data_IF_623648719585
#
_entry.id   IF_623648719585
#
_cell.length_a   1.000
_cell.length_b   1.000
_cell.length_c   1.000
_cell.angle_alpha   90.00
_cell.angle_beta   90.00
_cell.angle_gamma   90.00
#
_symmetry.space_group_name_H-M   'P 1'
#
loop_
_entity.id
_entity.type
_entity.pdbx_description
1 polymer ?
#
# COMPACT_ATOMS: atom_id res chain seq x y z
N UNK A 1 25.99 52.07 53.61
CA UNK A 1 25.40 52.19 52.29
C UNK A 1 25.95 51.29 51.68
N UNK A 2 25.00 50.01 51.07
CA UNK A 2 25.02 48.59 51.20
C UNK A 2 24.08 48.72 50.04
N UNK A 3 24.57 48.71 48.96
CA UNK A 3 24.51 48.78 47.52
C UNK A 3 24.09 47.61 46.98
N UNK A 4 23.04 46.64 47.28
CA UNK A 4 22.52 45.61 46.38
C UNK A 4 22.57 44.92 44.89
N UNK A 5 22.77 44.60 44.12
CA UNK A 5 22.70 44.23 43.02
C UNK A 5 22.04 43.59 42.52
N UNK A 6 20.86 43.36 41.77
CA UNK A 6 20.56 42.42 41.29
C UNK A 6 21.26 41.55 40.46
N UNK A 7 20.68 40.52 39.89
CA UNK A 7 21.19 39.74 38.77
C UNK A 7 19.52 38.88 38.74
N UNK A 8 19.87 39.53 37.68
CA UNK A 8 18.48 39.07 36.61
C UNK A 8 18.71 37.88 35.54
N UNK A 9 18.24 36.65 36.24
CA UNK A 9 18.66 35.56 34.92
C UNK A 9 17.72 35.40 33.96
N UNK A 10 18.36 35.15 32.97
CA UNK A 10 17.05 35.62 31.94
C UNK A 10 17.45 34.07 31.18
N UNK A 11 16.34 33.40 31.50
CA UNK A 11 16.23 31.82 30.81
C UNK A 11 16.09 31.86 29.29
N UNK A 12 16.88 31.24 28.57
CA UNK A 12 16.41 30.90 26.98
C UNK A 12 16.15 29.77 26.62
N UNK A 13 14.89 30.25 26.47
CA UNK A 13 14.26 29.21 25.94
C UNK A 13 14.40 28.49 24.89
N UNK A 14 15.15 27.33 24.58
CA UNK A 14 16.18 26.91 23.34
C UNK A 14 14.71 25.90 22.87
N UNK A 15 13.54 26.30 21.65
CA UNK A 15 12.29 25.47 21.68
C UNK A 15 13.51 24.25 20.72
N UNK A 16 13.57 23.69 20.80
CA UNK A 16 13.65 21.90 19.81
C UNK A 16 13.09 21.86 18.82
N UNK A 17 12.68 22.36 17.73
CA UNK A 17 11.69 22.14 16.77
C UNK A 17 12.01 20.60 16.02
N UNK A 18 11.20 19.35 16.65
CA UNK A 18 11.28 18.02 15.91
C UNK A 18 11.30 18.20 14.25
N UNK A 19 12.14 17.59 13.41
CA UNK A 19 11.87 17.78 12.40
C UNK A 19 10.98 17.04 11.72
N UNK A 20 9.66 17.35 11.05
CA UNK A 20 8.72 16.95 10.38
C UNK A 20 9.20 16.00 9.04
N UNK A 21 8.84 14.78 9.33
CA UNK A 21 9.75 13.48 8.80
C UNK A 21 9.04 13.74 7.36
N UNK A 22 9.92 14.56 6.39
CA UNK A 22 9.02 14.24 4.83
C UNK A 22 9.09 13.25 4.20
N UNK A 23 8.45 12.59 3.71
CA UNK A 23 7.55 11.57 3.17
C UNK A 23 8.48 11.48 1.92
N UNK A 24 9.49 10.33 2.08
CA UNK A 24 10.57 10.18 1.16
C UNK A 24 10.03 9.98 -0.50
N UNK A 25 10.42 10.26 -1.68
CA UNK A 25 9.59 10.24 -2.81
C UNK A 25 10.05 8.63 -2.74
N UNK A 26 8.99 7.58 -3.07
CA UNK A 26 8.86 6.27 -3.33
C UNK A 26 10.28 6.46 -4.43
N UNK A 27 11.27 5.77 -3.59
CA UNK A 27 12.33 4.87 -4.59
C UNK A 27 11.70 3.64 -5.32
N UNK A 28 11.85 3.47 -6.61
CA UNK A 28 11.87 1.99 -7.41
C UNK A 28 12.49 1.00 -6.82
N UNK A 29 13.99 1.28 -5.79
CA UNK A 29 14.69 0.84 -5.11
C UNK A 29 14.15 0.50 -3.60
N UNK A 30 13.19 0.83 -3.32
CA UNK A 30 12.46 0.88 -1.46
C UNK A 30 11.11 0.29 -1.75
N UNK A 31 11.10 -1.42 -1.37
CA UNK A 31 9.54 -1.45 -2.07
C UNK A 31 8.61 -1.29 -0.33
N UNK A 32 9.09 -0.66 0.37
CA UNK A 32 8.65 0.12 1.77
C UNK A 32 7.75 1.11 0.81
N UNK A 33 8.96 1.93 0.81
CA UNK A 33 8.20 3.21 0.28
C UNK A 33 7.39 3.30 -1.13
N UNK A 34 7.75 2.44 -1.87
CA UNK A 34 6.26 1.98 -3.39
C UNK A 34 4.60 1.70 -2.25
N UNK A 35 5.14 1.26 -1.20
CA UNK A 35 3.93 0.79 -0.33
C UNK A 35 3.28 2.13 -0.07
N UNK A 36 4.15 2.41 1.07
CA UNK A 36 3.73 4.15 1.48
C UNK A 36 3.26 5.23 0.66
N UNK A 37 3.50 5.14 -0.71
CA UNK A 37 2.96 6.53 -1.79
C UNK A 37 1.49 5.52 -2.26
N UNK A 38 1.57 4.35 -2.40
CA UNK A 38 0.42 3.50 -2.52
C UNK A 38 -0.88 4.10 -1.43
N UNK A 39 -0.43 3.65 -0.70
CA UNK A 39 -1.45 3.59 0.64
C UNK A 39 -1.25 5.11 1.13
N UNK A 40 -1.05 6.13 1.02
CA UNK A 40 -0.75 7.63 1.26
C UNK A 40 -1.77 8.07 0.15
N UNK A 41 -2.13 7.68 -1.43
CA UNK A 41 -2.69 8.10 -2.13
C UNK A 41 -4.21 7.70 -1.40
N UNK A 42 -4.26 6.35 -1.17
CA UNK A 42 -5.59 5.30 -1.02
C UNK A 42 -6.12 5.95 0.35
N UNK A 43 -5.67 6.99 1.21
CA UNK A 43 -5.78 7.19 2.08
C UNK A 43 -6.36 8.98 1.84
N UNK A 44 -6.39 9.11 1.13
CA UNK A 44 -6.62 10.84 0.55
C UNK A 44 -8.03 11.05 0.81
N UNK A 45 -8.94 9.08 -0.21
CA UNK A 45 -10.15 9.11 -0.32
C UNK A 45 -10.68 9.65 -1.83
N UNK A 46 -11.88 9.71 -1.91
CA UNK A 46 -12.38 9.70 -3.03
C UNK A 46 -12.47 10.77 -3.76
N UNK A 47 -12.07 10.56 -5.43
CA UNK A 47 -11.48 11.76 -5.94
C UNK A 47 -10.24 11.16 -6.37
N UNK A 48 -9.15 10.54 -5.63
CA UNK A 48 -7.85 10.06 -6.37
C UNK A 48 -7.70 8.67 -6.37
N UNK A 49 -9.01 8.10 -6.94
CA UNK A 49 -8.79 6.91 -7.13
C UNK A 49 -8.92 5.98 -6.12
N UNK A 50 -7.72 5.99 -4.92
CA UNK A 50 -7.96 5.05 -3.76
C UNK A 50 -7.13 4.12 -4.49
N UNK A 51 -7.43 2.43 -3.56
CA UNK A 51 -7.04 1.83 -3.84
C UNK A 51 -6.32 0.97 -5.62
N UNK A 52 -7.86 1.01 -5.64
CA UNK A 52 -8.52 1.22 -7.18
C UNK A 52 -6.91 1.66 -8.09
N UNK A 53 -6.73 2.84 -7.78
CA UNK A 53 -5.54 3.18 -8.68
C UNK A 53 -4.76 2.32 -9.60
N UNK A 54 -4.26 1.58 -8.46
CA UNK A 54 -2.97 0.70 -8.82
C UNK A 54 -3.62 -0.32 -10.04
N UNK A 55 -4.78 -1.22 -9.60
CA UNK A 55 -5.76 -2.01 -10.29
C UNK A 55 -6.54 -1.28 -11.84
N UNK A 56 -6.81 -0.62 -11.85
CA UNK A 56 -7.65 -0.28 -12.79
C UNK A 56 -6.59 0.66 -14.12
N UNK A 57 -6.07 1.69 -13.34
CA UNK A 57 -4.63 2.43 -14.23
C UNK A 57 -3.50 1.48 -14.88
N UNK A 58 -3.74 1.74 -16.26
CA UNK A 58 -3.13 0.93 -17.37
C UNK A 58 -1.20 1.60 -17.01
N UNK A 59 -0.97 2.86 -16.49
CA UNK A 59 0.14 3.18 -16.08
C UNK A 59 0.66 2.82 -15.14
N UNK A 60 -0.59 2.83 -14.03
CA UNK A 60 -0.46 2.13 -12.75
C UNK A 60 0.18 0.92 -12.73
N UNK A 61 -0.35 0.00 -12.98
CA UNK A 61 -0.09 -1.48 -13.05
C UNK A 61 1.15 -1.46 -13.75
N UNK A 62 1.50 -1.18 -14.87
CA UNK A 62 3.11 -0.81 -15.52
C UNK A 62 3.97 -0.19 -14.33
N UNK A 63 3.71 0.21 -13.79
CA UNK A 63 4.54 0.98 -12.52
C UNK A 63 5.20 0.48 -11.28
N UNK A 64 3.84 -0.48 -11.11
CA UNK A 64 3.99 -1.14 -9.78
C UNK A 64 4.50 -2.58 -9.55
N UNK A 65 3.16 -3.20 -11.10
CA UNK A 65 3.29 -4.60 -10.74
C UNK A 65 4.68 -4.85 -11.64
N UNK A 66 4.95 -6.29 -11.54
CA UNK A 66 5.88 -6.84 -11.85
C UNK A 66 5.21 -7.19 -13.82
N UNK A 67 6.46 -7.61 -14.21
CA UNK A 67 6.08 -7.89 -15.92
C UNK A 67 4.97 -9.24 -15.53
N UNK A 68 5.97 -10.23 -15.17
CA UNK A 68 4.78 -11.72 -14.95
C UNK A 68 3.28 -11.41 -14.70
N UNK A 69 3.19 -10.32 -13.41
CA UNK A 69 1.78 -10.70 -12.86
C UNK A 69 1.24 -9.75 -13.74
N UNK A 70 1.44 -8.53 -14.77
CA UNK A 70 0.84 -7.63 -15.67
C UNK A 70 0.21 -8.30 -16.72
N UNK A 71 0.99 -9.10 -17.00
CA UNK A 71 1.02 -10.22 -18.40
C UNK A 71 -0.17 -11.13 -17.92
N UNK A 72 -0.15 -11.74 -16.56
CA UNK A 72 -1.03 -12.57 -16.39
C UNK A 72 -1.94 -11.99 -16.10
N UNK A 73 -2.38 -11.09 -15.36
CA UNK A 73 -3.90 -10.29 -15.56
C UNK A 73 -4.28 -9.72 -16.58
N UNK A 74 -3.43 -8.87 -17.99
CA UNK A 74 -3.92 -8.74 -19.48
C UNK A 74 -4.17 -10.27 -20.17
N UNK A 75 -3.74 -11.34 -19.75
CA UNK A 75 -4.25 -12.64 -20.35
C UNK A 75 -5.42 -12.78 -19.47
N UNK A 76 -5.83 -13.13 -18.19
CA UNK A 76 -7.30 -13.10 -17.51
C UNK A 76 -8.08 -12.00 -18.01
N UNK A 77 -8.09 -10.94 -18.01
CA UNK A 77 -8.73 -9.77 -18.63
C UNK A 77 -9.64 -10.16 -20.09
N UNK A 78 -8.39 -10.74 -21.01
CA UNK A 78 -8.34 -10.62 -22.26
C UNK A 78 -9.44 -12.58 -22.26
N UNK A 79 -9.64 -13.21 -21.24
CA UNK A 79 -10.28 -14.35 -21.38
C UNK A 79 -11.69 -13.89 -20.85
N UNK A 80 -12.00 -12.78 -20.29
CA UNK A 80 -13.26 -12.78 -19.42
C UNK A 80 -13.75 -12.47 -20.61
N UNK A 81 -15.64 -12.82 -20.02
CA UNK A 81 -16.42 -12.41 -21.53
C UNK A 81 -16.43 -11.30 -21.56
N UNK A 82 -16.99 -10.18 -22.93
CA UNK A 82 -17.55 -9.49 -23.08
C UNK A 82 -18.47 -9.00 -22.12
N UNK A 83 -18.61 -7.86 -21.18
CA UNK A 83 -19.57 -7.57 -20.14
C UNK A 83 -19.94 -8.69 -19.24
N UNK A 84 -18.74 -9.48 -18.58
CA UNK A 84 -18.48 -10.21 -17.86
C UNK A 84 -17.72 -9.37 -16.57
N UNK A 85 -17.39 -9.35 -15.29
CA UNK A 85 -17.03 -8.90 -14.51
C UNK A 85 -15.56 -9.77 -14.45
N UNK A 86 -14.24 -8.95 -14.59
CA UNK A 86 -12.71 -9.38 -14.51
C UNK A 86 -12.76 -10.46 -13.28
N UNK A 87 -11.37 -11.18 -13.26
CA UNK A 87 -11.36 -12.27 -11.89
C UNK A 87 -10.90 -12.06 -11.04
N UNK A 88 -11.27 -10.04 -10.64
CA UNK A 88 -10.40 -9.59 -9.28
C UNK A 88 -11.97 -8.48 -9.31
N UNK A 89 -12.75 -8.59 -8.31
CA UNK A 89 -13.92 -8.15 -8.52
C UNK A 89 -13.78 -7.07 -7.47
N UNK A 90 -13.07 -7.13 -6.57
CA UNK A 90 -12.88 -6.00 -5.30
C UNK A 90 -11.50 -5.68 -5.64
N UNK A 91 -11.28 -4.38 -5.16
CA UNK A 91 -9.53 -3.73 -4.60
C UNK A 91 -9.11 -4.43 -3.87
N UNK A 92 -8.01 -5.16 -4.71
CA UNK A 92 -6.92 -5.86 -3.36
C UNK A 92 -5.88 -4.85 -2.83
N UNK A 93 -6.12 -3.85 -2.81
CA UNK A 93 -5.46 -2.86 -2.23
C UNK A 93 -5.77 -2.52 -0.86
N UNK A 94 -7.06 -1.97 -1.10
CA UNK A 94 -7.93 -2.05 0.33
C UNK A 94 -8.58 -2.84 0.88
N UNK A 95 -8.38 -4.26 0.09
CA UNK A 95 -9.19 -5.74 0.48
C UNK A 95 -11.00 -5.00 0.71
N UNK A 96 -11.95 -4.58 -0.35
CA UNK A 96 -12.97 -3.97 -0.49
C UNK A 96 -13.26 -3.73 -1.48
N UNK A 97 -14.62 -3.75 -1.44
CA UNK A 97 -15.49 -3.37 -2.77
C UNK A 97 -15.47 -1.86 -2.95
N UNK A 98 -15.33 -0.79 -1.54
CA UNK A 98 -15.65 0.25 -1.94
C UNK A 98 -14.65 0.52 -0.85
N UNK A 99 -12.89 1.45 -1.54
CA UNK A 99 -12.01 2.12 -0.98
C UNK A 99 -12.22 2.78 0.11
N UNK A 100 -12.29 2.00 1.41
CA UNK A 100 -11.94 3.15 2.42
C UNK A 100 -10.71 3.07 3.73
N UNK A 101 -10.16 4.04 3.80
CA UNK A 101 -8.75 3.99 4.14
C UNK A 101 -8.58 4.87 4.73
N UNK A 102 -8.59 5.38 6.34
CA UNK A 102 -8.64 6.62 7.40
C UNK A 102 -6.71 6.28 7.41
N UNK A 103 -6.57 4.97 7.81
CA UNK A 103 -4.90 5.00 8.19
C UNK A 103 -4.54 3.81 7.97
N UNK A 104 -3.73 3.63 7.78
CA UNK A 104 -2.50 2.21 7.45
C UNK A 104 -1.06 2.54 8.29
N UNK A 105 -1.06 0.96 8.40
CA UNK A 105 0.87 0.58 9.22
C UNK A 105 1.33 -0.02 8.34
N UNK A 106 2.51 0.22 7.60
CA UNK A 106 3.44 -0.80 7.09
C UNK A 106 4.43 -1.35 7.82
N UNK A 107 4.22 -2.54 7.62
CA UNK A 107 5.17 -3.86 8.48
C UNK A 107 6.21 -4.25 7.34
N UNK A 108 7.93 -4.29 7.07
CA UNK A 108 8.50 -4.69 6.28
C UNK A 108 8.94 -5.86 7.09
N UNK A 109 8.33 -6.81 6.58
CA UNK A 109 8.52 -8.61 7.02
C UNK A 109 10.09 -8.77 6.32
N UNK A 110 9.87 -9.70 5.21
CA UNK A 110 11.19 -10.17 5.01
C UNK A 110 11.64 -9.36 3.57
N UNK A 111 12.64 -8.96 3.49
CA UNK A 111 13.56 -8.43 2.63
C UNK A 111 15.18 -8.67 2.43
N UNK A 112 14.74 -9.79 1.25
CA UNK A 112 15.99 -10.17 0.57
C UNK A 112 16.48 -9.55 -0.36
N UNK A 113 18.15 -9.90 -1.41
CA UNK A 113 18.27 -9.21 -2.10
C UNK A 113 16.92 -8.86 -3.44
N UNK A 114 16.16 -9.73 -3.50
CA UNK A 114 15.49 -10.11 -4.88
C UNK A 114 14.41 -10.02 -4.53
N UNK A 115 13.48 -10.49 -3.07
CA UNK A 115 12.09 -11.03 -3.13
C UNK A 115 11.98 -9.80 -1.94
N UNK A 116 10.86 -9.55 -1.63
CA UNK A 116 10.51 -8.91 -0.27
C UNK A 116 9.22 -9.17 0.06
N UNK A 117 8.62 -9.61 1.39
CA UNK A 117 7.26 -9.92 2.01
C UNK A 117 7.01 -8.04 2.46
N UNK A 118 5.69 -7.60 2.24
CA UNK A 118 5.36 -6.09 3.04
C UNK A 118 4.16 -6.16 2.96
N UNK A 119 3.81 -6.37 4.47
CA UNK A 119 2.35 -6.69 5.19
C UNK A 119 1.73 -5.02 5.58
N UNK A 120 0.56 -4.82 5.42
CA UNK A 120 -0.25 -3.40 5.20
C UNK A 120 -1.19 -3.50 6.38
N UNK A 121 -1.59 -3.23 7.62
CA UNK A 121 -2.72 -2.70 7.93
C UNK A 121 -3.61 -2.06 8.18
N UNK A 122 -4.68 -1.93 7.78
CA UNK A 122 -6.07 -0.74 6.95
C UNK A 122 -6.36 -0.61 8.19
N UNK A 123 -6.68 0.42 8.61
CA UNK A 123 -8.45 0.72 9.17
C UNK A 123 -9.19 2.03 8.41
N UNK A 124 -10.65 1.40 8.14
CA UNK A 124 -11.44 2.22 7.59
C UNK A 124 -11.75 3.38 8.28
N UNK A 125 -12.62 4.25 7.58
CA UNK A 125 -13.52 5.37 8.10
C UNK A 125 -14.60 5.06 8.78
N UNK A 126 -15.20 3.98 8.18
CA UNK A 126 -16.85 3.99 7.81
C UNK A 126 -17.16 3.13 8.25
N UNK A 127 -16.30 1.66 7.74
CA UNK A 127 -16.27 0.13 8.16
C UNK A 127 -16.46 0.11 9.62
N UNK A 128 -17.28 -1.14 10.14
CA UNK A 128 -17.29 -1.76 11.44
C UNK A 128 -15.90 -2.25 11.26
N UNK A 129 -15.58 -2.83 12.57
CA UNK A 129 -13.99 -3.03 12.44
C UNK A 129 -13.94 -4.73 12.20
N UNK A 130 -13.24 -4.67 10.75
CA UNK A 130 -12.86 -5.98 10.45
C UNK A 130 -12.59 -7.01 11.35
N UNK A 131 -12.29 -8.12 10.93
CA UNK A 131 -11.53 -9.41 11.37
C UNK A 131 -10.15 -9.17 11.68
N UNK A 132 -9.28 -8.85 12.55
CA UNK A 132 -7.56 -8.72 12.44
C UNK A 132 -7.18 -9.44 11.48
N UNK A 133 -7.40 -10.68 10.22
CA UNK A 133 -7.08 -11.07 9.50
C UNK A 133 -7.19 -10.15 8.29
N UNK A 134 -8.47 -9.78 7.81
CA UNK A 134 -9.23 -9.15 7.02
C UNK A 134 -8.35 -7.84 6.61
N UNK A 135 -7.93 -7.42 7.89
CA UNK A 135 -7.47 -5.51 7.85
C UNK A 135 -6.10 -5.72 7.43
N UNK A 136 -5.08 -7.16 7.03
CA UNK A 136 -4.10 -7.07 6.78
C UNK A 136 -3.90 -7.51 5.19
N UNK A 137 -3.59 -6.42 3.92
CA UNK A 137 -2.89 -7.12 3.04
C UNK A 137 -1.13 -6.96 2.71
N UNK A 138 -1.15 -8.02 1.68
CA UNK A 138 0.40 -8.59 2.13
C UNK A 138 0.56 -8.47 0.44
N UNK A 139 2.32 -8.18 0.48
CA UNK A 139 2.56 -7.61 -1.12
C UNK A 139 3.85 -8.10 -0.92
N UNK A 140 3.53 -9.20 -2.24
CA UNK A 140 5.32 -10.23 -2.59
C UNK A 140 5.44 -9.34 -3.61
N UNK A 141 6.97 -8.95 -3.05
CA UNK A 141 7.71 -8.21 -4.59
C UNK A 141 8.81 -9.05 -4.99
N UNK A 142 9.09 -8.49 -5.69
CA UNK A 142 10.23 -9.23 -7.07
C UNK A 142 10.97 -8.09 -7.35
N UNK A 143 12.41 -7.93 -7.06
CA UNK A 143 13.45 -7.21 -8.23
C UNK A 143 13.45 -7.54 -9.53
N UNK A 144 13.21 -6.74 -10.37
CA UNK A 144 13.29 -6.25 -11.49
C UNK A 144 14.50 -5.32 -12.12
N UNK A 145 15.14 -5.20 -13.11
CA UNK A 145 15.84 -4.06 -13.88
C UNK A 145 16.11 -2.96 -13.47
N UNK A 146 14.52 -2.59 -13.38
CA UNK A 146 13.69 -0.92 -13.00
C UNK A 146 13.30 -1.19 -11.76
N UNK A 147 13.69 -1.58 -10.76
CA UNK A 147 13.52 -1.79 -9.24
C UNK A 147 12.70 -2.60 -8.90
N UNK A 148 12.22 -2.35 -7.80
CA UNK A 148 11.21 -3.27 -7.45
C UNK A 148 9.77 -3.30 -7.45
N UNK A 149 9.20 -4.38 -7.82
CA UNK A 149 7.96 -4.72 -8.12
C UNK A 149 6.92 -5.48 -7.92
N UNK A 150 5.59 -5.33 -7.24
CA UNK A 150 4.63 -6.15 -6.89
C UNK A 150 4.16 -7.40 -7.96
N UNK A 151 4.51 -8.49 -7.07
CA UNK A 151 4.43 -9.72 -8.06
C UNK A 151 3.04 -10.54 -7.51
N UNK A 152 2.69 -10.29 -6.41
CA UNK A 152 1.29 -10.61 -5.94
C UNK A 152 0.80 -9.87 -4.71
N UNK A 153 -0.53 -9.70 -4.44
CA UNK A 153 -1.21 -9.57 -3.44
C UNK A 153 -2.35 -10.23 -2.86
N UNK A 154 -1.92 -10.33 -1.68
CA UNK A 154 -2.87 -11.09 -0.75
C UNK A 154 -3.46 -10.63 0.19
N UNK A 155 -4.50 -11.24 0.87
CA UNK A 155 -5.36 -10.80 2.03
C UNK A 155 -5.96 -11.93 2.51
N UNK A 156 -6.60 -11.43 3.20
CA UNK A 156 -8.32 -12.30 4.09
C UNK A 156 -9.35 -12.07 4.05
N UNK A 157 -10.52 -12.36 3.35
CA UNK A 157 -11.74 -11.75 3.89
C UNK A 157 -12.60 -12.80 4.22
N UNK A 158 -13.14 -12.53 5.75
CA UNK A 158 -14.17 -13.55 5.90
C UNK A 158 -13.66 -14.77 6.60
N UNK A 159 -12.01 -14.90 7.11
CA UNK A 159 -11.53 -15.78 6.72
C UNK A 159 -11.13 -16.85 5.73
N UNK A 160 -11.51 -16.06 4.75
CA UNK A 160 -10.75 -16.98 3.55
C UNK A 160 -9.68 -16.50 2.94
N UNK A 161 -8.96 -17.44 2.75
CA UNK A 161 -7.29 -16.96 1.98
C UNK A 161 -7.76 -16.40 0.41
N UNK A 162 -7.06 -15.45 0.17
CA UNK A 162 -7.17 -14.48 -1.34
C UNK A 162 -5.46 -14.12 -2.21
N UNK A 163 -5.06 -14.64 -3.20
CA UNK A 163 -4.39 -14.07 -3.45
C UNK A 163 -4.77 -13.68 -4.63
N UNK A 164 -4.46 -12.23 -5.66
CA UNK A 164 -4.25 -11.76 -6.68
C UNK A 164 -3.88 -13.35 -7.81
N UNK A 165 -2.51 -13.11 -7.47
CA UNK A 165 -2.25 -14.31 -8.81
C UNK A 165 -2.31 -15.54 -8.93
N UNK A 166 -3.53 -16.24 -7.70
CA UNK A 166 -4.13 -17.21 -7.90
C UNK A 166 -5.27 -17.22 -8.52
N UNK A 167 -6.41 -16.02 -8.43
CA UNK A 167 -7.53 -15.93 -8.81
C UNK A 167 -6.94 -16.03 -10.30
N UNK A 168 -5.97 -14.88 -10.65
CA UNK A 168 -6.14 -14.87 -11.75
C UNK A 168 -5.43 -15.57 -13.32
N UNK A 169 -4.93 -17.25 -12.35
CA UNK A 169 -4.68 -18.31 -13.06
C UNK A 169 -5.74 -19.27 -12.73
N UNK A 170 -6.58 -18.82 -11.72
CA UNK A 170 -7.64 -19.99 -11.68
C UNK A 170 -8.62 -19.27 -13.05
N UNK A 171 -8.46 -18.48 -13.09
CA UNK A 171 -9.57 -17.73 -14.08
C UNK A 171 -9.27 -18.14 -15.93
N UNK A 172 -8.25 -18.55 -16.20
CA UNK A 172 -7.70 -19.35 -17.31
C UNK A 172 -7.97 -20.43 -17.22
N UNK A 173 -8.80 -21.57 -16.20
CA UNK A 173 -8.79 -22.78 -16.25
C UNK A 173 -10.08 -22.83 -16.75
N UNK A 174 -11.37 -21.77 -16.86
CA UNK A 174 -12.75 -22.16 -16.62
C UNK A 174 -12.79 -21.52 -18.24
#
# INVERSE_FOLDING_TARGET
>A
MITRRSLVLTSLLVATEAPLARAEPASPDNPVAIINAIYTRAARGKGDGGGAFVIENKQAKAKYLSKSLNALWAKADAHTPKGDVGPVDFDPVTNSQEPDVKSFKVDAGTLEADKALIAVTITGRNTPPRQPADQVVRYVFVREANGWKIDDIKGTSDGEAWSVRAMLTDSLKQ
#
